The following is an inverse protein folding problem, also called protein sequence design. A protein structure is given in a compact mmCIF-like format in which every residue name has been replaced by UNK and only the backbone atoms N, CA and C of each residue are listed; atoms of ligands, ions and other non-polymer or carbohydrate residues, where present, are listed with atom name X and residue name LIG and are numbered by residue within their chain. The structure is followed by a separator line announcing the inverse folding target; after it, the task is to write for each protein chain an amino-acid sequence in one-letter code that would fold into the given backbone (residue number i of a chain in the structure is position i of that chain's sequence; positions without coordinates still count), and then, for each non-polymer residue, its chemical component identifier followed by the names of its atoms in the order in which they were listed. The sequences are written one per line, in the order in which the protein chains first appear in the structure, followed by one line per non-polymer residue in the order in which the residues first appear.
data_IF_396750186566
#
_entry.id   IF_396750186566
#
_cell.length_a   1.000
_cell.length_b   1.000
_cell.length_c   1.000
_cell.angle_alpha   90.00
_cell.angle_beta   90.00
_cell.angle_gamma   90.00
#
_symmetry.space_group_name_H-M   'P 1'
#
loop_
_entity.id
_entity.type
_entity.pdbx_description
1 polymer ?
#
# COMPACT_ATOMS: atom_id res chain seq x y z
N UNK A 1 -21.06 -23.66 13.02
CA UNK A 1 -20.48 -23.86 11.82
C UNK A 1 -19.54 -22.87 11.34
N UNK A 2 -19.28 -21.71 12.11
CA UNK A 2 -18.21 -20.92 11.65
C UNK A 2 -17.23 -21.20 13.06
N UNK A 3 -17.48 -21.86 14.06
CA UNK A 3 -16.27 -22.55 14.83
C UNK A 3 -15.84 -23.53 14.30
N UNK A 4 -16.48 -24.62 14.01
CA UNK A 4 -16.04 -25.78 13.14
C UNK A 4 -15.32 -25.50 11.98
N UNK A 5 -15.49 -24.27 10.84
CA UNK A 5 -14.47 -24.27 9.77
C UNK A 5 -12.93 -23.49 10.69
N UNK A 6 -12.97 -22.07 11.40
CA UNK A 6 -11.86 -21.99 12.41
C UNK A 6 -11.19 -23.05 12.57
N UNK A 7 -12.12 -24.41 13.37
CA UNK A 7 -11.41 -25.58 13.48
C UNK A 7 -10.41 -26.30 12.39
N UNK A 8 -11.07 -26.86 11.63
CA UNK A 8 -10.39 -27.27 10.25
C UNK A 8 -9.55 -26.28 9.72
N UNK A 9 -9.52 -25.01 10.04
CA UNK A 9 -8.41 -23.76 9.47
C UNK A 9 -7.33 -24.30 9.80
N UNK A 10 -7.40 -24.46 11.35
CA UNK A 10 -6.33 -24.28 12.12
C UNK A 10 -5.45 -25.89 11.74
N UNK A 11 -5.74 -26.98 11.37
CA UNK A 11 -5.49 -28.25 10.54
C UNK A 11 -5.19 -27.95 9.19
N UNK A 12 -5.28 -27.13 8.47
CA UNK A 12 -5.58 -27.31 7.47
C UNK A 12 -4.86 -25.69 6.61
N UNK A 13 -3.15 -25.94 6.73
CA UNK A 13 -2.47 -25.03 5.62
C UNK A 13 -2.66 -23.63 6.13
N UNK A 14 -1.45 -22.85 6.82
CA UNK A 14 -1.25 -21.41 6.58
C UNK A 14 -1.30 -20.27 5.63
N UNK A 15 -0.94 -21.47 4.71
CA UNK A 15 -1.49 -21.11 3.08
C UNK A 15 -2.92 -20.33 2.71
N UNK A 16 -3.77 -20.90 3.03
CA UNK A 16 -5.33 -20.43 3.24
C UNK A 16 -5.58 -19.61 3.49
N UNK A 17 -5.04 -19.07 4.76
CA UNK A 17 -5.36 -18.24 5.40
C UNK A 17 -5.21 -16.79 5.24
N UNK A 18 -3.61 -17.14 4.82
CA UNK A 18 -2.94 -15.96 4.22
C UNK A 18 -3.39 -15.50 2.87
N UNK A 19 -3.53 -16.24 1.56
CA UNK A 19 -4.38 -16.05 0.93
C UNK A 19 -5.78 -15.51 1.44
N UNK A 20 -6.87 -16.03 2.24
CA UNK A 20 -7.94 -15.19 2.56
C UNK A 20 -7.80 -13.73 2.99
N UNK A 21 -6.86 -13.38 3.65
CA UNK A 21 -6.43 -11.84 4.26
C UNK A 21 -6.16 -11.09 3.53
N UNK A 22 -5.61 -11.69 2.28
CA UNK A 22 -4.79 -10.95 1.35
C UNK A 22 -6.11 -10.53 0.53
N UNK A 23 -7.16 -11.61 -0.03
CA UNK A 23 -8.19 -11.02 -0.44
C UNK A 23 -8.81 -10.09 -0.10
N UNK A 24 -9.28 -9.52 1.35
CA UNK A 24 -9.79 -8.51 2.14
C UNK A 24 -8.69 -7.18 1.48
N UNK A 25 -7.65 -7.37 1.88
CA UNK A 25 -6.42 -6.04 1.55
C UNK A 25 -6.85 -5.75 0.26
N UNK A 26 -6.89 -6.70 -0.99
CA UNK A 26 -7.27 -6.34 -1.73
C UNK A 26 -8.39 -5.40 -2.41
N UNK A 27 -9.82 -5.89 -1.65
CA UNK A 27 -10.48 -5.70 -1.76
C UNK A 27 -10.76 -4.05 -1.57
N UNK A 28 -10.20 -3.41 0.01
CA UNK A 28 -10.11 -2.54 0.71
C UNK A 28 -9.41 -1.19 -0.34
N UNK A 29 -7.94 -1.85 -0.97
CA UNK A 29 -7.22 -1.52 -2.39
C UNK A 29 -8.25 -1.55 -3.63
N UNK A 30 -8.91 -2.04 -3.81
CA UNK A 30 -10.10 -1.84 -4.99
C UNK A 30 -11.20 -0.48 -4.23
N UNK A 31 -11.75 -0.77 -3.05
CA UNK A 31 -12.55 0.43 -2.58
C UNK A 31 -11.68 1.37 -2.59
N UNK A 32 -10.82 1.74 -2.21
CA UNK A 32 -9.74 2.94 -2.19
C UNK A 32 -9.58 3.87 -3.62
N UNK A 33 -9.55 3.01 -4.55
CA UNK A 33 -9.34 3.29 -5.90
C UNK A 33 -10.39 3.51 -6.61
N UNK A 34 -11.64 3.19 -6.75
CA UNK A 34 -13.04 3.70 -6.58
C UNK A 34 -13.65 5.17 -5.89
N UNK A 35 -12.81 4.83 -4.60
CA UNK A 35 -14.17 6.07 -3.92
C UNK A 35 -13.28 7.61 -4.01
N UNK A 36 -11.67 7.50 -4.59
CA UNK A 36 -10.40 8.46 -4.33
C UNK A 36 -11.13 9.29 -5.53
N UNK A 37 -12.00 8.97 -6.36
CA UNK A 37 -12.57 10.38 -7.31
C UNK A 37 -14.13 10.36 -6.72
N UNK A 38 -14.69 10.27 -5.93
CA UNK A 38 -15.85 10.63 -5.29
C UNK A 38 -16.19 11.42 -5.38
N UNK A 39 -17.37 12.17 -4.79
CA UNK A 39 -17.90 13.59 -4.72
C UNK A 39 -17.72 13.51 -2.93
N UNK A 40 -18.63 12.67 -2.28
CA UNK A 40 -18.62 12.59 -0.92
C UNK A 40 -16.80 12.35 -0.38
N UNK A 41 -16.45 13.67 0.48
CA UNK A 41 -15.42 13.59 0.86
C UNK A 41 -15.42 12.39 2.05
N UNK A 42 -16.34 11.86 2.45
CA UNK A 42 -16.58 10.84 3.88
C UNK A 42 -15.88 9.67 3.10
N UNK A 43 -16.56 9.31 1.96
CA UNK A 43 -16.60 8.40 1.27
C UNK A 43 -14.98 7.91 1.16
N UNK A 44 -14.25 9.26 0.47
CA UNK A 44 -12.71 9.39 0.03
C UNK A 44 -12.28 8.62 1.70
N UNK A 45 -12.19 9.32 2.79
CA UNK A 45 -11.32 9.12 4.03
C UNK A 45 -11.91 7.53 4.47
N UNK A 46 -13.12 7.06 4.16
CA UNK A 46 -13.25 6.00 4.40
C UNK A 46 -12.40 4.61 3.90
N UNK A 47 -12.58 4.79 2.28
CA UNK A 47 -11.26 4.42 1.77
C UNK A 47 -9.83 4.27 1.99
N UNK A 48 -9.48 5.17 2.24
CA UNK A 48 -8.21 5.71 3.37
C UNK A 48 -7.90 4.92 4.37
N UNK A 49 -9.03 5.19 5.02
CA UNK A 49 -9.16 4.54 6.72
C UNK A 49 -8.93 2.76 6.69
N UNK A 50 -9.84 2.27 5.76
CA UNK A 50 -9.59 0.97 5.59
C UNK A 50 -8.58 0.52 4.92
N UNK A 51 -7.88 0.90 4.21
CA UNK A 51 -6.24 0.70 4.01
C UNK A 51 -5.24 1.17 4.59
N UNK A 52 -5.44 2.11 5.40
CA UNK A 52 -4.55 2.62 6.59
C UNK A 52 -4.69 1.72 7.72
N UNK A 53 -5.92 1.34 8.05
CA UNK A 53 -5.96 0.53 9.38
C UNK A 53 -5.66 -1.11 9.27
N UNK A 54 -5.88 -1.23 7.68
CA UNK A 54 -5.23 -2.57 7.49
C UNK A 54 -4.05 -2.51 7.12
N UNK A 55 -3.15 -1.24 6.55
CA UNK A 55 -1.70 -1.85 5.97
C UNK A 55 -1.27 -0.57 6.08
N UNK A 56 0.14 -0.51 6.79
CA UNK A 56 0.61 0.88 7.09
C UNK A 56 1.44 1.01 5.19
N UNK A 57 1.03 0.40 4.46
CA UNK A 57 1.99 0.47 2.81
C UNK A 57 1.38 1.82 2.44
N UNK A 58 0.27 2.56 2.43
CA UNK A 58 -0.66 3.23 1.83
C UNK A 58 0.28 4.59 2.60
N UNK A 59 1.01 4.98 3.66
CA UNK A 59 1.21 5.44 4.49
C UNK A 59 1.76 6.99 3.97
N UNK A 60 3.14 6.48 3.01
CA UNK A 60 4.14 7.44 2.41
C UNK A 60 3.72 7.92 1.27
N UNK A 61 2.46 7.40 0.42
CA UNK A 61 1.86 7.78 -0.83
C UNK A 61 0.74 9.01 -0.33
N UNK A 62 0.10 8.44 0.38
CA UNK A 62 -0.73 9.80 0.96
C UNK A 62 -0.24 11.16 1.55
N UNK A 63 0.79 11.55 1.18
CA UNK A 63 1.42 13.16 1.15
C UNK A 63 1.40 13.25 -0.50
N UNK A 64 1.40 12.61 -1.40
CA UNK A 64 1.39 13.16 -2.49
C UNK A 64 -0.12 13.33 -3.07
N UNK A 65 -1.07 11.83 -2.59
CA UNK A 65 -2.40 12.49 -2.38
C UNK A 65 -2.81 13.96 -2.68
N UNK A 66 -2.49 14.12 -0.82
CA UNK A 66 -3.15 15.31 -0.23
C UNK A 66 -2.62 16.36 -1.17
N UNK A 67 -1.03 16.26 -1.83
CA UNK A 67 -0.96 17.59 -2.24
C UNK A 67 -1.19 17.46 -3.73
N UNK A 68 -1.63 16.62 -4.22
CA UNK A 68 -2.50 16.43 -5.42
C UNK A 68 -3.92 17.37 -5.32
N UNK A 69 -4.25 16.95 -4.16
CA UNK A 69 -5.84 17.55 -3.98
C UNK A 69 -5.91 18.75 -3.47
N UNK A 70 -4.97 19.29 -2.35
CA UNK A 70 -4.58 20.73 -2.00
C UNK A 70 -4.48 21.94 -3.35
N UNK A 71 -3.85 21.27 -4.63
CA UNK A 71 -3.65 21.90 -5.51
C UNK A 71 -4.92 22.05 -6.32
N UNK A 72 -5.96 21.00 -6.21
CA UNK A 72 -7.31 22.03 -6.98
C UNK A 72 -8.76 22.44 -5.56
N UNK A 73 -8.47 21.83 -4.14
CA UNK A 73 -9.43 22.55 -3.84
C UNK A 73 -8.81 21.89 -2.21
N UNK A 74 -8.27 23.58 -1.49
CA UNK A 74 -7.72 23.11 0.31
C UNK A 74 -8.78 22.98 0.85
N UNK A 75 -10.25 23.30 0.87
CA UNK A 75 -10.91 23.46 2.02
C UNK A 75 -11.21 21.60 1.68
N UNK A 76 -11.48 20.96 0.61
CA UNK A 76 -11.64 19.60 0.63
C UNK A 76 -10.63 18.84 0.76
N UNK A 77 -9.78 19.09 0.88
CA UNK A 77 -8.40 18.45 1.21
C UNK A 77 -8.11 18.23 2.39
N UNK A 78 -8.74 19.80 3.83
CA UNK A 78 -8.43 19.95 4.82
C UNK A 78 -9.46 19.21 5.75
N UNK A 79 -10.87 18.94 4.79
CA UNK A 79 -12.16 17.80 5.68
C UNK A 79 -11.72 16.22 5.69
N UNK A 80 -10.88 16.11 3.85
CA UNK A 80 -10.76 14.32 4.15
C UNK A 80 -9.58 14.17 5.18
N UNK A 81 -8.38 14.98 5.09
CA UNK A 81 -7.22 15.09 5.73
C UNK A 81 -7.73 14.91 7.53
N UNK A 82 -9.09 15.74 8.01
CA UNK A 82 -9.37 15.78 9.13
C UNK A 82 -10.06 14.29 9.48
N UNK A 83 -11.15 14.08 8.39
CA UNK A 83 -11.72 12.31 8.77
C UNK A 83 -10.74 11.48 8.96
N UNK A 84 -9.48 11.69 8.07
CA UNK A 84 -8.35 10.25 8.16
C UNK A 84 -7.66 10.12 9.31
N UNK A 85 -7.55 11.77 10.01
CA UNK A 85 -6.85 11.89 10.72
C UNK A 85 -7.56 11.13 12.27
N UNK A 86 -8.97 11.70 12.09
CA UNK A 86 -9.71 12.02 13.27
C UNK A 86 -10.33 10.29 13.25
N UNK A 87 -10.36 9.73 12.36
CA UNK A 87 -11.17 7.99 12.16
C UNK A 87 -9.42 7.11 12.89
N UNK A 88 -8.13 7.46 12.13
CA UNK A 88 -7.37 6.74 12.81
C UNK A 88 -6.97 7.07 14.32
N UNK A 89 -7.36 8.38 14.94
CA UNK A 89 -7.41 8.57 16.08
C UNK A 89 -8.32 7.58 17.25
N UNK A 90 -9.65 7.99 16.40
CA UNK A 90 -10.55 7.36 17.07
C UNK A 90 -10.89 5.73 17.22
N UNK A 91 -10.61 4.92 15.70
CA UNK A 91 -10.30 3.87 15.49
C UNK A 91 -9.02 3.22 16.25
N UNK A 92 -8.06 3.64 16.52
CA UNK A 92 -6.66 3.19 16.18
C UNK A 92 -5.86 3.31 17.55
N UNK A 93 -5.62 4.84 17.64
CA UNK A 93 -5.24 5.45 18.96
C UNK A 93 -5.78 5.48 19.75
N UNK A 94 -6.75 6.17 20.02
CA UNK A 94 -7.46 5.89 21.33
C UNK A 94 -8.09 4.53 22.08
N UNK A 95 -8.06 3.47 21.20
CA UNK A 95 -8.54 2.47 21.65
C UNK A 95 -7.42 1.17 22.34
N UNK A 96 -6.37 1.64 21.51
CA UNK A 96 -5.22 1.11 21.66
C UNK A 96 -3.79 1.31 22.32
N UNK A 97 -3.71 3.07 22.15
CA UNK A 97 -2.51 3.68 22.41
C UNK A 97 -2.01 4.35 23.89
N UNK A 98 -3.45 4.22 24.46
CA UNK A 98 -4.03 4.57 25.52
C UNK A 98 -3.74 3.37 27.29
N UNK A 99 -3.62 2.12 26.30
CA UNK A 99 -3.92 1.36 27.15
C UNK A 99 -2.46 0.66 27.34
N UNK A 100 -1.48 0.67 26.01
CA UNK A 100 -0.09 0.32 25.51
C UNK A 100 0.51 1.12 24.97
N UNK A 101 1.25 2.18 25.32
CA UNK A 101 2.36 2.88 24.61
C UNK A 101 3.39 2.20 23.81
N UNK A 102 4.16 1.40 24.33
CA UNK A 102 4.54 0.19 23.46
C UNK A 102 4.04 -0.51 22.48
N UNK A 103 2.74 -0.68 22.07
CA UNK A 103 2.33 -1.39 20.95
C UNK A 103 2.82 -0.96 19.57
N UNK A 104 3.50 0.55 19.11
CA UNK A 104 3.77 0.62 17.97
C UNK A 104 5.44 0.19 17.62
N UNK A 105 6.20 0.37 19.20
CA UNK A 105 7.41 -0.64 19.18
C UNK A 105 7.54 -2.15 19.22
N UNK A 106 6.65 -2.58 19.44
CA UNK A 106 6.20 -4.06 19.55
C UNK A 106 5.82 -4.51 18.02
N UNK A 107 4.86 -3.70 17.21
CA UNK A 107 4.39 -3.98 16.41
C UNK A 107 5.62 -3.73 15.57
N UNK A 108 6.39 -2.98 15.06
CA UNK A 108 7.52 -2.47 14.32
C UNK A 108 8.60 -3.91 14.58
N UNK A 109 9.03 -4.15 15.82
CA UNK A 109 9.64 -5.46 16.29
C UNK A 109 9.68 -6.68 15.84
N UNK A 110 8.08 -7.03 16.06
CA UNK A 110 7.66 -8.44 15.50
C UNK A 110 7.83 -8.09 14.14
N UNK A 111 7.46 -7.70 13.53
CA UNK A 111 7.91 -7.90 11.75
C UNK A 111 9.25 -8.30 11.37
N UNK A 112 10.17 -7.58 12.41
CA UNK A 112 11.71 -7.94 11.92
C UNK A 112 11.90 -9.10 12.87
N UNK A 113 11.63 -9.87 14.03
CA UNK A 113 11.99 -10.73 14.53
C UNK A 113 11.37 -12.20 13.49
N UNK A 114 9.95 -11.47 12.75
CA UNK A 114 9.30 -12.96 12.21
C UNK A 114 10.20 -13.16 10.82
N UNK A 115 10.96 -11.73 10.02
CA UNK A 115 11.79 -12.06 8.76
C UNK A 115 13.24 -12.51 9.61
N UNK A 116 13.74 -11.98 10.61
CA UNK A 116 14.87 -13.05 11.48
C UNK A 116 14.48 -14.19 10.83
N UNK A 117 13.22 -14.67 11.66
CA UNK A 117 12.72 -16.31 11.84
C UNK A 117 13.25 -16.68 10.60
N UNK A 118 12.09 -15.89 9.45
CA UNK A 118 12.11 -16.98 7.93
C UNK A 118 13.26 -16.72 7.50
N UNK A 119 14.43 -16.06 7.30
CA UNK A 119 15.19 -15.39 6.73
C UNK A 119 16.38 -17.05 7.50
N UNK A 120 16.68 -17.24 8.52
CA UNK A 120 16.89 -18.35 9.58
C UNK A 120 16.36 -20.28 9.16
N UNK A 121 14.79 -19.71 8.20
CA UNK A 121 14.74 -20.84 7.95
C UNK A 121 14.84 -21.89 6.88
N UNK A 122 15.40 -23.10 7.39
CA UNK A 122 16.22 -23.18 6.28
C UNK A 122 17.62 -23.85 6.75
N UNK A 123 18.00 -25.05 6.03
CA UNK A 123 19.55 -25.80 6.37
C UNK A 123 20.47 -25.12 5.02
N UNK A 124 20.02 -24.93 3.84
CA UNK A 124 20.91 -24.41 2.16
C UNK A 124 20.53 -22.91 2.51
N UNK A 125 18.63 -22.74 1.92
CA UNK A 125 17.92 -21.39 1.22
C UNK A 125 16.91 -21.39 1.97
N UNK A 126 16.56 -20.01 2.57
CA UNK A 126 14.94 -19.74 2.94
C UNK A 126 14.13 -19.81 1.97
N UNK A 127 13.68 -20.78 1.89
CA UNK A 127 12.38 -20.87 0.72
C UNK A 127 11.46 -19.44 0.19
N UNK A 128 10.78 -19.06 1.40
CA UNK A 128 10.11 -18.53 1.17
C UNK A 128 11.03 -16.59 0.41
N UNK A 129 12.23 -16.24 0.46
CA UNK A 129 12.73 -15.15 0.28
C UNK A 129 13.65 -15.50 -1.66
N UNK A 130 13.94 -17.02 -1.51
CA UNK A 130 14.16 -17.00 -2.88
C UNK A 130 12.98 -17.85 -4.27
N UNK A 131 12.29 -18.29 -3.56
CA UNK A 131 10.70 -18.09 -4.79
C UNK A 131 10.31 -17.01 -4.80
N UNK A 132 9.63 -16.24 -3.66
CA UNK A 132 9.14 -14.98 -3.79
C UNK A 132 9.68 -14.06 -4.62
N UNK A 133 8.60 -12.80 -4.59
CA UNK A 133 8.87 -11.75 -6.04
C UNK A 133 9.75 -10.77 -5.36
N UNK A 134 10.57 -9.84 -5.53
CA UNK A 134 10.96 -8.83 -4.87
C UNK A 134 12.70 -9.00 -4.68
N UNK A 135 13.44 -7.99 -4.11
CA UNK A 135 14.98 -7.80 -3.86
C UNK A 135 15.01 -8.61 -2.87
N UNK A 136 14.65 -9.10 -1.98
CA UNK A 136 14.88 -9.36 -0.84
C UNK A 136 16.28 -10.32 -0.81
N UNK A 137 15.95 -11.43 -1.75
CA UNK A 137 16.89 -12.17 -1.38
C UNK A 137 18.33 -12.16 -2.03
N UNK A 138 18.92 -10.92 -2.91
CA UNK A 138 19.68 -10.32 -3.25
C UNK A 138 20.57 -9.67 -1.79
N UNK A 139 19.38 -9.24 -1.01
CA UNK A 139 20.21 -9.06 0.16
C UNK A 139 20.25 -10.12 1.06
N UNK A 140 19.94 -10.85 1.21
CA UNK A 140 20.62 -12.33 1.85
C UNK A 140 21.71 -12.85 1.12
N UNK A 141 21.99 -12.51 0.06
CA UNK A 141 22.96 -13.52 -1.05
C UNK A 141 24.29 -12.55 -1.09
N UNK A 142 24.11 -10.97 -1.33
CA UNK A 142 25.53 -10.48 -2.13
C UNK A 142 25.89 -9.17 -0.63
N UNK A 143 24.51 -9.57 0.02
CA UNK A 143 25.63 -8.58 1.44
C UNK A 143 26.02 -9.41 2.28
N UNK A 144 27.33 -9.07 3.13
CA UNK A 144 27.99 -9.52 4.07
C UNK A 144 27.73 -9.34 5.11
N UNK A 145 27.95 -10.01 6.23
CA UNK A 145 27.39 -9.66 7.69
C UNK A 145 26.33 -10.95 8.17
N UNK A 146 25.91 -10.64 9.12
CA UNK A 146 25.07 -11.08 10.37
C UNK A 146 23.34 -10.60 9.72
N UNK A 147 22.29 -12.31 9.42
CA UNK A 147 21.38 -11.65 9.10
C UNK A 147 20.49 -10.46 9.43
N UNK A 148 20.76 -9.87 10.88
CA UNK A 148 19.68 -8.88 11.40
C UNK A 148 20.51 -7.57 10.98
N UNK A 149 21.97 -7.36 10.54
CA UNK A 149 22.66 -6.03 9.68
C UNK A 149 22.14 -6.11 8.47
N UNK A 150 21.49 -7.19 7.81
CA UNK A 150 21.01 -7.63 6.11
C UNK A 150 19.90 -6.81 5.94
N UNK A 151 19.09 -7.38 7.39
CA UNK A 151 17.15 -6.91 7.20
C UNK A 151 17.69 -5.37 7.70
N UNK A 152 18.31 -4.78 8.16
CA UNK A 152 18.37 -3.55 8.78
C UNK A 152 18.86 -2.36 6.84
N UNK A 153 19.71 -3.09 6.54
CA UNK A 153 20.33 -2.29 5.41
C UNK A 153 18.98 -2.53 4.29
N UNK A 154 18.46 -3.43 4.35
CA UNK A 154 16.97 -3.83 3.33
C UNK A 154 16.34 -2.50 3.49
N UNK A 155 15.75 -2.85 5.06
CA UNK A 155 15.00 -1.93 5.97
C UNK A 155 15.04 -0.46 5.09
N UNK A 156 16.43 0.01 5.25
CA UNK A 156 16.92 1.28 5.23
C UNK A 156 16.78 1.25 3.50
N UNK A 157 17.03 0.66 2.71
CA UNK A 157 16.74 1.10 1.05
C UNK A 157 15.63 0.68 1.06
N UNK A 158 14.56 0.08 1.45
CA UNK A 158 12.85 0.05 1.06
C UNK A 158 12.37 1.16 1.77
N UNK A 159 12.75 1.97 2.86
CA UNK A 159 11.90 3.24 3.50
C UNK A 159 12.55 3.99 2.28
N UNK A 160 13.72 4.52 1.63
CA UNK A 160 14.55 5.39 0.95
C UNK A 160 14.01 5.52 -0.36
N UNK A 161 14.01 4.45 -0.92
CA UNK A 161 13.11 3.74 -2.34
C UNK A 161 11.89 4.38 -2.55
N UNK A 162 11.02 3.62 -1.47
CA UNK A 162 10.01 4.11 -1.50
C UNK A 162 9.48 5.83 -0.90
N UNK A 163 9.91 6.69 -0.07
CA UNK A 163 9.88 7.89 -0.01
C UNK A 163 10.32 8.25 -1.30
N UNK A 164 11.59 7.94 -2.02
CA UNK A 164 12.00 8.78 -3.12
C UNK A 164 11.21 8.64 -4.24
N UNK A 165 10.73 7.30 -4.46
CA UNK A 165 9.34 7.73 -5.35
C UNK A 165 8.40 8.43 -5.34
N UNK A 166 7.93 8.52 -3.89
CA UNK A 166 6.87 9.22 -3.42
C UNK A 166 7.26 10.90 -3.81
N UNK A 167 8.80 11.10 -3.28
CA UNK A 167 8.84 12.48 -3.68
C UNK A 167 8.68 12.93 -5.16
N UNK A 168 9.67 11.96 -5.99
CA UNK A 168 9.64 11.76 -7.54
C UNK A 168 8.67 11.95 -8.15
N UNK A 169 7.39 11.44 -7.71
CA UNK A 169 6.06 11.39 -8.34
C UNK A 169 5.21 13.08 -8.15
N UNK A 170 5.62 13.24 -6.64
CA UNK A 170 5.17 14.48 -6.70
C UNK A 170 5.67 15.55 -7.49
N UNK A 171 6.84 15.79 -7.42
CA UNK A 171 7.72 16.71 -8.18
C UNK A 171 7.47 16.64 -10.03
N UNK A 172 6.72 15.44 -10.56
CA UNK A 172 6.33 15.36 -11.78
C UNK A 172 4.88 16.02 -11.33
N UNK A 173 3.87 15.51 -10.92
CA UNK A 173 2.93 15.79 -10.90
C UNK A 173 2.62 17.71 -10.64
N UNK A 174 3.65 18.37 -10.31
CA UNK A 174 3.83 19.39 -9.67
C UNK A 174 3.95 19.95 -11.38
N UNK A 175 5.47 19.94 -11.79
CA UNK A 175 5.52 20.39 -13.31
C UNK A 175 4.38 19.88 -14.43
N UNK A 176 3.99 18.45 -14.41
CA UNK A 176 3.31 18.65 -15.68
C UNK A 176 1.62 18.44 -15.16
N UNK A 177 1.25 19.47 -14.34
CA UNK A 177 -0.03 18.54 -13.65
C UNK A 177 -1.20 19.24 -14.76
N UNK A 178 -1.00 19.98 -15.61
CA UNK A 178 -1.86 20.73 -16.71
C UNK A 178 -1.94 20.09 -17.64
N UNK A 179 -0.83 19.13 -17.69
CA UNK A 179 -1.02 17.64 -19.08
C UNK A 179 -1.59 16.91 -18.64
N UNK A 180 -1.88 16.43 -17.57
CA UNK A 180 -1.97 14.94 -16.91
C UNK A 180 -3.11 14.68 -16.31
N UNK A 181 -4.01 14.07 -17.11
CA UNK A 181 -5.52 13.33 -16.29
C UNK A 181 -4.84 13.12 -14.65
N UNK A 182 -5.55 14.10 -13.74
CA UNK A 182 -5.44 13.75 -12.46
C UNK A 182 -6.32 12.66 -11.86
N UNK A 183 -6.95 11.92 -12.12
CA UNK A 183 -7.49 10.59 -11.82
C UNK A 183 -6.50 9.13 -12.50
N UNK A 184 -6.08 9.23 -13.62
CA UNK A 184 -5.24 8.47 -14.47
C UNK A 184 -3.89 8.63 -13.59
N UNK A 185 -3.35 9.83 -13.67
CA UNK A 185 -1.85 9.91 -12.54
C UNK A 185 -2.03 9.22 -11.20
N UNK A 186 -3.04 9.75 -10.36
CA UNK A 186 -3.29 9.24 -8.69
C UNK A 186 -3.27 7.83 -9.08
N UNK A 187 -4.32 6.64 -9.63
CA UNK A 187 -4.05 5.35 -9.52
C UNK A 187 -2.96 4.77 -10.24
N UNK A 188 -1.87 5.33 -11.33
CA UNK A 188 -0.65 4.86 -11.39
C UNK A 188 0.19 5.61 -10.62
N UNK A 189 0.71 6.19 -10.20
CA UNK A 189 1.37 6.93 -9.20
C UNK A 189 1.23 5.80 -7.70
N UNK A 190 -0.09 5.44 -7.74
CA UNK A 190 -0.10 4.48 -6.78
C UNK A 190 0.83 2.97 -6.36
N UNK A 191 -0.03 2.47 -8.09
CA UNK A 191 0.35 0.97 -8.79
C UNK A 191 2.27 1.31 -8.76
N UNK A 192 2.49 2.49 -9.15
CA UNK A 192 4.25 2.58 -9.01
C UNK A 192 4.83 1.89 -7.43
N UNK A 193 3.95 3.29 -6.64
CA UNK A 193 4.84 3.34 -5.28
C UNK A 193 4.39 1.93 -4.80
N UNK A 194 2.95 1.04 -4.77
CA UNK A 194 2.86 -0.20 -4.27
C UNK A 194 3.64 -1.67 -5.08
N UNK A 195 3.86 -1.42 -6.07
CA UNK A 195 4.98 -2.31 -6.66
C UNK A 195 6.45 -2.16 -5.92
N UNK A 196 7.12 -0.73 -6.23
CA UNK A 196 8.14 -0.40 -5.58
C UNK A 196 8.40 -1.06 -3.41
N UNK A 197 7.12 -0.49 -2.58
CA UNK A 197 6.91 -0.91 -1.61
C UNK A 197 6.95 -2.45 -1.37
N UNK A 198 6.04 -3.62 -2.04
CA UNK A 198 5.97 -4.44 -2.19
C UNK A 198 7.21 -5.71 -2.85
N UNK A 199 8.09 -4.87 -3.59
CA UNK A 199 9.30 -5.56 -4.25
C UNK A 199 10.36 -5.04 -2.78
N UNK A 200 10.61 -4.88 -1.93
CA UNK A 200 11.27 -4.35 -0.79
C UNK A 200 11.12 -4.54 0.15
N UNK A 201 10.27 -5.65 0.51
CA UNK A 201 9.24 -6.09 1.80
C UNK A 201 10.74 -7.24 2.22
N UNK A 202 10.13 -7.19 3.63
CA UNK A 202 11.42 -8.07 4.03
C UNK A 202 11.12 -9.63 3.40
N UNK A 203 9.84 -10.27 3.74
CA UNK A 203 8.98 -11.72 3.19
C UNK A 203 8.00 -11.59 1.99
N UNK A 204 8.73 -11.95 0.83
CA UNK A 204 8.76 -11.24 -0.20
C UNK A 204 7.61 -12.54 -0.26
N UNK A 205 6.06 -12.57 0.10
CA UNK A 205 5.20 -13.53 -0.58
C UNK A 205 4.46 -13.10 -1.79
N UNK A 206 4.08 -13.87 -2.97
CA UNK A 206 3.57 -13.64 -4.31
C UNK A 206 2.31 -13.21 -3.74
N UNK A 207 1.53 -13.75 -3.03
CA UNK A 207 0.40 -13.06 -3.34
C UNK A 207 -0.05 -11.41 -2.64
N UNK A 208 1.09 -11.13 -2.43
CA UNK A 208 1.27 -9.78 -1.83
C UNK A 208 1.22 -8.43 -3.22
N UNK A 209 1.29 -9.54 -4.18
CA UNK A 209 1.15 -8.84 -5.50
C UNK A 209 -0.20 -8.65 -6.11
N UNK A 210 -0.80 -9.16 -5.54
CA UNK A 210 -2.42 -9.08 -6.49
C UNK A 210 -2.69 -7.66 -5.76
N UNK A 211 -1.99 -7.13 -4.46
CA UNK A 211 -3.03 -5.68 -3.96
C UNK A 211 -2.46 -4.42 -5.66
N UNK A 212 -1.17 -4.27 -6.22
CA UNK A 212 -0.92 -3.46 -6.88
C UNK A 212 -0.88 -4.29 -8.70
N UNK A 213 -1.50 -5.43 -9.15
CA UNK A 213 -2.55 -6.01 -9.47
C UNK A 213 -3.87 -5.72 -9.68
N UNK A 214 -4.17 -5.67 -8.60
CA UNK A 214 -5.81 -4.90 -8.40
C UNK A 214 -6.16 -3.49 -9.00
N UNK A 215 -4.76 -2.47 -8.76
CA UNK A 215 -5.11 -1.19 -9.37
C UNK A 215 -4.53 -1.13 -10.50
N UNK A 216 -3.94 -2.10 -11.37
CA UNK A 216 -4.15 -2.27 -12.89
C UNK A 216 -5.23 -2.86 -13.30
N UNK A 217 -6.68 -3.20 -13.02
CA UNK A 217 -7.27 -3.16 -13.58
C UNK A 217 -8.29 -1.82 -13.22
N UNK A 218 -8.49 -0.92 -12.33
CA UNK A 218 -8.60 0.30 -12.15
C UNK A 218 -7.97 1.23 -13.13
N UNK A 219 -6.98 1.45 -13.38
CA UNK A 219 -6.57 1.87 -14.79
C UNK A 219 -6.47 1.12 -15.73
N UNK A 220 -6.54 0.45 -16.24
CA UNK A 220 -7.18 0.09 -17.03
C UNK A 220 -8.49 0.67 -17.64
N UNK A 221 -9.90 0.20 -16.63
CA UNK A 221 -10.87 0.60 -16.56
C UNK A 221 -10.99 2.19 -16.84
N UNK A 222 -10.36 3.30 -15.95
CA UNK A 222 -10.48 4.31 -16.38
C UNK A 222 -10.13 4.86 -17.70
N UNK A 223 -8.88 4.34 -18.10
CA UNK A 223 -8.29 4.37 -19.48
C UNK A 223 -8.91 4.05 -20.51
N UNK A 224 -9.90 2.97 -20.73
CA UNK A 224 -10.93 3.14 -21.38
C UNK A 224 -12.53 3.57 -21.56
N UNK A 225 -12.62 4.32 -20.62
CA UNK A 225 -13.59 5.58 -20.04
C UNK A 225 -13.28 6.55 -20.57
N UNK A 226 -11.92 6.83 -20.89
CA UNK A 226 -11.41 8.20 -21.64
C UNK A 226 -11.15 8.02 -23.17
N UNK A 227 -11.36 6.88 -23.99
CA UNK A 227 -10.72 6.29 -25.13
C UNK A 227 -12.60 6.14 -25.91
N UNK A 228 -13.15 5.92 -24.77
CA UNK A 228 -14.92 5.35 -25.39
C UNK A 228 -15.59 6.83 -24.53
N UNK A 229 -15.51 7.56 -24.15
CA UNK A 229 -16.34 9.02 -23.90
C UNK A 229 -16.13 9.44 -25.41
N UNK A 230 -17.80 9.72 -25.40
CA UNK A 230 -18.21 10.50 -26.99
C UNK A 230 -16.90 11.44 -27.03
N UNK A 231 -16.48 12.34 -27.91
CA UNK A 231 -15.93 13.46 -28.28
C UNK A 231 -17.02 14.10 -28.24
N UNK A 232 -17.23 15.11 -27.27
CA UNK A 232 -18.04 16.26 -26.98
C UNK A 232 -17.26 17.48 -27.13
N UNK A 233 -16.75 17.68 -27.96
CA UNK A 233 -16.93 18.97 -28.77
C UNK A 233 -14.75 19.16 -29.11
N UNK A 234 -14.55 19.27 -30.64
CA UNK A 234 -13.73 20.33 -30.70
C UNK A 234 -13.72 22.13 -30.44
N UNK A 235 -12.39 21.87 -29.49
CA UNK A 235 -11.90 23.01 -29.24
C UNK A 235 -10.89 23.59 -30.00
N UNK A 236 -12.25 24.38 -31.05
CA UNK A 236 -11.61 25.82 -31.78
C UNK A 236 -12.68 25.84 -32.37
N UNK A 237 -13.05 27.28 -31.24
CA UNK A 237 -13.82 28.55 -32.06
C UNK A 237 -13.42 29.80 -31.34
N UNK A 238 -12.88 30.81 -31.71
CA UNK A 238 -12.77 31.62 -30.91
C UNK A 238 -11.38 32.23 -30.74
#
# INVERSE_FOLDING_TARGET
MPVLIFYTINDVNDLILGVTIEFLITAYYLILGLTLFNRSNLIIAIGILLCLLSRYSLVLWLPLYFMVMLLESKKRTLMISLYVIGGVLLIYILPFFIHDTSIFSQGYDYHTKAAIGEWMRGSNKPLHLYRGIGFAAYFYEYLSGDISSKIDVLRFVHLSITLMSTVLMSIIYYIYRQKINKKLYLLASLKIYLVIFYSFIQIPYHYLFLVPLIISILILFEVMKLNFAPNDKPIISG
#
